data_IF_264574954268
#
_entry.id   IF_264574954268
#
_cell.length_a   1.000
_cell.length_b   1.000
_cell.length_c   1.000
_cell.angle_alpha   90.00
_cell.angle_beta   90.00
_cell.angle_gamma   90.00
#
_symmetry.space_group_name_H-M   'P 1'
#
loop_
_entity.id
_entity.type
_entity.pdbx_description
1 polymer ?
#
# COMPACT_ATOMS: atom_id res chain seq x y z
N UNK A 1 -7.73 -3.72 28.85
CA UNK A 1 -8.78 -5.33 28.19
C UNK A 1 -7.67 -6.02 28.49
N UNK A 2 -8.26 -7.76 29.21
CA UNK A 2 -7.16 -8.95 28.84
C UNK A 2 -6.57 -9.28 27.06
N UNK A 3 -6.07 -10.21 26.87
CA UNK A 3 -5.92 -10.23 25.93
C UNK A 3 -7.27 -11.00 25.08
N UNK A 4 -7.67 -11.59 26.19
CA UNK A 4 -8.75 -12.64 25.52
C UNK A 4 -10.19 -12.15 25.37
N UNK A 5 -10.07 -10.76 26.13
CA UNK A 5 -11.19 -9.82 25.98
C UNK A 5 -11.50 -9.14 24.66
N UNK A 6 -9.56 -8.63 24.25
CA UNK A 6 -9.33 -8.35 22.88
C UNK A 6 -9.89 -9.42 21.40
N UNK A 7 -9.24 -10.44 22.25
CA UNK A 7 -10.00 -11.49 20.45
C UNK A 7 -11.37 -11.69 20.57
N UNK A 8 -12.18 -11.64 22.22
CA UNK A 8 -13.78 -11.57 21.99
C UNK A 8 -13.84 -10.29 20.87
N UNK A 9 -13.62 -8.88 21.00
CA UNK A 9 -14.07 -8.05 20.52
C UNK A 9 -13.83 -8.09 18.42
N UNK A 10 -12.38 -8.67 18.09
CA UNK A 10 -11.82 -9.21 17.30
C UNK A 10 -12.74 -9.56 16.63
N UNK A 11 -13.59 -10.83 17.01
CA UNK A 11 -14.53 -11.77 16.62
C UNK A 11 -15.56 -11.22 16.50
N UNK A 12 -16.27 -10.10 17.16
CA UNK A 12 -17.28 -9.58 16.78
C UNK A 12 -17.10 -8.37 15.33
N UNK A 13 -15.75 -7.80 15.47
CA UNK A 13 -15.58 -6.96 14.65
C UNK A 13 -15.84 -7.90 12.85
N UNK A 14 -14.92 -9.22 13.20
CA UNK A 14 -14.61 -9.71 12.12
C UNK A 14 -16.29 -10.70 11.59
N UNK A 15 -16.66 -11.13 12.69
CA UNK A 15 -18.35 -11.32 11.74
C UNK A 15 -19.41 -10.18 11.04
N UNK A 16 -18.92 -8.92 11.41
CA UNK A 16 -19.65 -7.63 11.25
C UNK A 16 -18.91 -7.63 9.92
N UNK A 17 -17.50 -7.71 9.27
CA UNK A 17 -16.64 -7.56 8.11
C UNK A 17 -17.42 -8.49 6.95
N UNK A 18 -17.27 -9.77 7.98
CA UNK A 18 -18.08 -10.97 6.98
C UNK A 18 -19.41 -10.29 6.74
N UNK A 19 -19.98 -9.73 7.19
CA UNK A 19 -21.28 -9.24 6.91
C UNK A 19 -21.21 -7.90 5.69
N UNK A 20 -20.24 -7.73 5.58
CA UNK A 20 -20.42 -6.90 4.36
C UNK A 20 -19.79 -5.28 4.95
N UNK A 21 -19.58 -5.05 6.46
CA UNK A 21 -19.28 -3.77 6.90
C UNK A 21 -17.97 -3.70 6.40
N UNK A 22 -17.25 -2.50 6.23
CA UNK A 22 -15.89 -1.93 5.74
C UNK A 22 -15.45 -1.70 7.45
N UNK A 23 -13.87 -2.44 6.68
CA UNK A 23 -13.12 -3.22 8.36
C UNK A 23 -12.94 -1.47 9.33
N UNK A 24 -12.71 -0.27 8.36
CA UNK A 24 -11.85 0.39 9.18
C UNK A 24 -13.34 1.09 9.35
N UNK A 25 -14.18 1.23 9.10
CA UNK A 25 -15.79 1.36 9.52
C UNK A 25 -16.21 0.96 10.83
N UNK A 26 -15.91 -0.19 10.93
CA UNK A 26 -16.08 -1.47 12.09
C UNK A 26 -15.36 -1.14 13.05
N UNK A 27 -14.33 -0.92 13.07
CA UNK A 27 -12.89 -0.82 14.05
C UNK A 27 -13.20 1.01 14.29
N UNK A 28 -13.85 1.69 13.86
CA UNK A 28 -13.68 3.34 13.94
C UNK A 28 -15.27 3.09 15.10
N UNK A 29 -16.30 2.55 14.61
CA UNK A 29 -17.71 2.45 15.32
C UNK A 29 -17.34 1.20 16.40
N UNK A 30 -16.62 0.55 16.90
CA UNK A 30 -16.39 0.21 17.91
C UNK A 30 -15.64 0.95 18.44
N UNK A 31 -14.71 1.32 18.47
CA UNK A 31 -13.70 2.20 18.96
C UNK A 31 -13.98 3.39 19.70
N UNK A 32 -15.16 4.19 19.31
CA UNK A 32 -16.27 5.31 19.70
C UNK A 32 -17.09 4.61 20.85
N UNK A 33 -17.74 3.20 20.53
CA UNK A 33 -18.60 2.70 21.75
C UNK A 33 -17.91 2.05 22.80
N UNK A 34 -16.56 1.54 22.55
CA UNK A 34 -15.72 0.99 23.31
C UNK A 34 -14.68 2.47 24.34
N UNK A 35 -15.71 2.79 24.87
CA UNK A 35 -14.80 3.68 26.26
C UNK A 35 -13.71 3.29 27.04
N UNK A 36 -14.35 1.77 27.62
CA UNK A 36 -13.01 1.47 28.36
C UNK A 36 -12.04 0.83 27.88
N UNK A 37 -12.12 0.74 26.18
CA UNK A 37 -10.90 0.43 25.82
C UNK A 37 -9.86 1.29 25.36
N UNK A 38 -8.41 1.31 26.32
CA UNK A 38 -7.38 2.28 25.75
C UNK A 38 -6.98 2.17 24.13
N UNK A 39 -6.10 3.31 24.58
CA UNK A 39 -5.07 3.09 23.01
C UNK A 39 -4.45 2.41 22.59
N UNK A 40 -3.48 1.39 23.46
CA UNK A 40 -3.25 0.35 23.21
C UNK A 40 -4.19 -0.96 23.45
N UNK A 41 -5.23 -1.11 23.71
CA UNK A 41 -6.69 -2.07 23.73
C UNK A 41 -6.60 -1.90 22.11
N UNK A 42 -7.27 -0.53 21.68
CA UNK A 42 -7.34 -0.59 20.31
C UNK A 42 -6.66 -0.94 18.89
N UNK A 43 -5.53 -0.45 19.46
CA UNK A 43 -4.55 -1.03 18.62
C UNK A 43 -4.41 -2.50 18.04
N UNK A 44 -4.53 -3.04 19.89
CA UNK A 44 -4.00 -4.25 19.33
C UNK A 44 -5.44 -5.43 18.66
N UNK A 45 -6.91 -4.88 19.02
CA UNK A 45 -8.08 -5.18 18.32
C UNK A 45 -7.67 -5.27 16.63
N UNK A 46 -7.34 -3.94 16.47
CA UNK A 46 -7.18 -3.47 14.85
C UNK A 46 -6.09 -4.67 14.44
N UNK A 47 -4.66 -4.91 15.38
CA UNK A 47 -3.96 -5.40 14.55
C UNK A 47 -4.61 -7.26 14.59
N UNK A 48 -5.22 -7.67 15.54
CA UNK A 48 -5.87 -8.67 15.00
C UNK A 48 -6.53 -8.73 13.88
N UNK A 49 -7.82 -7.92 13.80
CA UNK A 49 -8.79 -7.86 12.43
C UNK A 49 -7.86 -7.89 11.53
N UNK A 50 -7.03 -7.26 11.05
CA UNK A 50 -5.88 -6.95 10.01
C UNK A 50 -5.57 -8.23 9.68
N UNK A 51 -4.77 -8.74 10.71
CA UNK A 51 -4.00 -9.99 10.84
C UNK A 51 -4.87 -11.27 10.46
N UNK A 52 -6.30 -11.58 10.26
CA UNK A 52 -7.23 -12.27 10.16
C UNK A 52 -7.18 -12.31 8.82
N UNK A 53 -7.52 -10.86 8.31
CA UNK A 53 -8.39 -10.17 6.72
C UNK A 53 -6.55 -10.90 5.94
N UNK A 54 -5.71 -10.64 6.54
CA UNK A 54 -4.58 -10.88 5.87
C UNK A 54 -4.35 -11.85 5.31
N UNK A 55 -5.03 -13.18 6.59
CA UNK A 55 -4.66 -14.61 6.38
C UNK A 55 -6.08 -15.04 6.40
N UNK A 56 -7.21 -14.51 5.40
CA UNK A 56 -8.74 -14.87 5.71
C UNK A 56 -8.93 -16.25 5.37
N UNK A 57 -8.98 -16.80 4.23
CA UNK A 57 -9.17 -18.83 4.00
C UNK A 57 -8.46 -19.22 4.87
N UNK A 58 -6.73 -18.75 5.17
CA UNK A 58 -5.98 -20.14 6.04
C UNK A 58 -6.56 -19.97 7.45
N UNK A 59 -7.02 -18.88 7.79
CA UNK A 59 -7.37 -19.32 9.31
C UNK A 59 -9.09 -19.41 9.09
N UNK A 60 -9.57 -19.58 8.47
CA UNK A 60 -10.89 -20.35 8.64
C UNK A 60 -10.60 -21.64 7.96
N UNK A 61 -9.65 -22.04 7.37
CA UNK A 61 -9.52 -23.78 6.95
C UNK A 61 -9.09 -24.09 8.67
N UNK A 62 -7.61 -23.55 9.35
CA UNK A 62 -7.55 -24.20 10.42
C UNK A 62 -7.92 -24.20 11.61
N UNK A 63 -9.22 -22.70 11.46
CA UNK A 63 -10.03 -23.49 12.20
C UNK A 63 -11.68 -23.55 12.60
N UNK A 64 -11.55 -24.11 11.47
CA UNK A 64 -12.52 -25.13 11.18
C UNK A 64 -14.06 -24.91 10.50
N UNK A 65 -13.91 -23.23 10.11
CA UNK A 65 -15.07 -22.35 9.74
C UNK A 65 -14.95 -20.92 9.96
N UNK A 66 -16.02 -20.66 8.81
CA UNK A 66 -16.44 -18.87 8.22
C UNK A 66 -16.19 -17.61 9.30
N UNK A 67 -16.65 -18.21 10.68
CA UNK A 67 -16.96 -17.33 11.34
C UNK A 67 -15.78 -16.09 12.52
N UNK A 68 -15.96 -15.36 12.71
CA UNK A 68 -14.75 -14.46 13.49
C UNK A 68 -14.23 -15.20 14.59
N UNK A 69 -15.34 -16.45 15.08
CA UNK A 69 -14.58 -16.96 16.28
C UNK A 69 -13.53 -18.22 15.77
N UNK A 70 -14.14 -18.26 14.35
CA UNK A 70 -13.21 -19.78 14.33
C UNK A 70 -12.25 -19.53 13.28
N UNK A 71 -12.19 -18.16 13.01
CA UNK A 71 -10.97 -17.70 11.94
C UNK A 71 -9.96 -16.72 13.38
N UNK A 72 -10.32 -16.55 14.52
CA UNK A 72 -9.66 -16.02 15.81
C UNK A 72 -9.05 -17.52 16.44
N UNK A 73 -9.64 -18.45 16.02
CA UNK A 73 -9.57 -19.78 16.93
C UNK A 73 -8.12 -20.21 15.34
N UNK A 74 -8.50 -19.87 14.35
CA UNK A 74 -7.47 -20.25 13.45
C UNK A 74 -6.01 -20.06 13.24
N UNK A 75 -6.57 -18.59 13.26
CA UNK A 75 -5.45 -17.30 13.49
C UNK A 75 -3.97 -17.74 14.52
N UNK A 76 -4.41 -18.04 15.72
CA UNK A 76 -3.67 -18.98 16.99
C UNK A 76 -2.95 -19.80 16.87
N UNK A 77 -3.77 -20.88 16.11
CA UNK A 77 -2.97 -21.82 15.78
C UNK A 77 -2.34 -21.68 14.27
N UNK A 78 -2.62 -20.79 13.85
CA UNK A 78 -1.20 -20.46 12.75
C UNK A 78 -0.08 -19.56 13.08
N UNK A 79 0.11 -19.17 14.42
CA UNK A 79 1.06 -18.62 15.10
C UNK A 79 1.42 -19.31 16.20
N UNK A 80 0.51 -20.60 16.31
CA UNK A 80 1.36 -22.31 17.31
C UNK A 80 1.13 -21.23 18.98
N UNK A 81 0.20 -20.28 18.87
CA UNK A 81 -0.57 -20.24 20.28
C UNK A 81 -1.33 -20.92 21.25
N UNK A 82 -1.39 -21.30 22.03
CA UNK A 82 -2.60 -22.35 22.98
C UNK A 82 -3.61 -21.27 22.75
N UNK A 83 -4.70 -21.85 22.14
CA UNK A 83 -6.16 -21.48 21.89
C UNK A 83 -6.86 -21.39 23.63
N UNK A 84 -6.62 -22.40 24.52
CA UNK A 84 -7.16 -22.48 25.54
C UNK A 84 -6.96 -21.45 26.61
N UNK A 85 -5.53 -20.96 26.67
CA UNK A 85 -5.31 -19.59 27.01
C UNK A 85 -6.44 -18.63 27.06
N UNK A 86 -7.21 -18.03 25.95
CA UNK A 86 -7.60 -17.50 25.10
C UNK A 86 -9.43 -17.82 25.11
N UNK A 87 -9.37 -19.02 24.74
CA UNK A 87 -11.18 -19.29 25.15
C UNK A 87 -11.08 -19.77 26.49
N UNK A 88 -11.28 -19.04 27.28
CA UNK A 88 -11.24 -19.23 28.93
C UNK A 88 -12.76 -19.66 29.47
N UNK A 89 -13.37 -18.41 28.23
CA UNK A 89 -15.17 -18.56 29.22
C UNK A 89 -15.11 -16.97 30.89
N UNK A 90 -13.47 -17.16 30.42
CA UNK A 90 -13.53 -16.09 32.06
C UNK A 90 -13.96 -14.28 31.85
N UNK A 91 -14.28 -13.71 32.52
CA UNK A 91 -15.13 -12.77 32.40
C UNK A 91 -15.67 -11.90 30.82
N UNK A 92 -14.66 -11.26 30.25
CA UNK A 92 -14.93 -10.79 28.66
C UNK A 92 -13.68 -11.98 27.65
N UNK A 93 -13.80 -13.16 28.19
CA UNK A 93 -12.74 -14.06 27.35
C UNK A 93 -14.06 -14.85 26.38
N UNK A 94 -13.71 -15.10 25.31
CA UNK A 94 -14.41 -16.63 24.58
C UNK A 94 -14.36 -17.36 25.33
N UNK A 95 -15.79 -18.21 24.66
CA UNK A 95 -16.37 -19.36 25.57
C UNK A 95 -15.30 -20.25 25.21
N UNK A 96 -15.08 -21.29 26.13
CA UNK A 96 -14.07 -22.41 26.28
C UNK A 96 -14.49 -23.30 24.63
N UNK A 97 -13.77 -23.93 24.22
CA UNK A 97 -13.66 -24.75 22.98
C UNK A 97 -14.44 -25.88 23.02
N UNK A 98 -15.67 -26.41 22.27
CA UNK A 98 -16.04 -27.12 22.53
C UNK A 98 -15.60 -27.91 21.45
N UNK A 99 -15.72 -29.67 21.88
CA UNK A 99 -14.67 -30.73 21.43
C UNK A 99 -15.10 -30.68 19.56
N UNK A 100 -16.00 -30.45 19.45
CA UNK A 100 -16.22 -30.04 17.67
C UNK A 100 -14.87 -28.75 17.15
N UNK A 101 -14.83 -27.98 17.78
CA UNK A 101 -14.03 -26.75 17.65
C UNK A 101 -12.86 -27.34 18.01
N UNK A 102 -12.18 -27.99 19.13
CA UNK A 102 -11.15 -28.56 19.01
C UNK A 102 -10.24 -29.50 18.00
N UNK A 103 -11.31 -30.27 17.97
CA UNK A 103 -11.19 -31.30 16.19
C UNK A 103 -11.13 -30.30 15.02
N UNK A 104 -12.00 -29.59 14.80
CA UNK A 104 -11.46 -28.91 13.75
C UNK A 104 -10.45 -28.52 13.08
N UNK A 105 -10.71 -27.96 11.83
CA UNK A 105 -9.68 -27.16 11.29
C UNK A 105 -8.59 -28.36 10.26
N UNK A 106 -8.23 -27.61 9.08
CA UNK A 106 -7.63 -28.65 8.65
C UNK A 106 -6.41 -27.19 7.69
N UNK A 107 -5.01 -27.75 7.18
CA UNK A 107 -3.97 -27.54 6.58
C UNK A 107 -4.94 -27.03 5.63
N UNK A 108 -4.37 -25.53 5.19
CA UNK A 108 -4.96 -24.69 4.06
C UNK A 108 -4.81 -25.20 2.66
N UNK A 109 -5.32 -25.24 1.51
CA UNK A 109 -4.54 -25.72 0.19
C UNK A 109 -5.05 -24.70 -0.80
N UNK A 110 -4.08 -24.91 -1.81
CA UNK A 110 -4.31 -24.23 -3.23
C UNK A 110 -4.45 -22.78 -2.83
N UNK A 111 -5.31 -21.95 -3.17
CA UNK A 111 -5.84 -20.72 -3.19
C UNK A 111 -5.50 -20.12 -1.85
N UNK A 112 -6.42 -21.22 -0.93
CA UNK A 112 -6.08 -21.18 0.36
C UNK A 112 -4.72 -20.97 1.20
N UNK A 113 -4.11 -21.68 0.96
CA UNK A 113 -2.91 -21.57 1.43
C UNK A 113 -2.06 -20.36 0.72
N UNK A 114 -2.19 -19.52 0.11
CA UNK A 114 -1.94 -18.29 -0.75
C UNK A 114 -2.70 -17.43 -0.17
N UNK A 115 -4.13 -17.58 1.01
CA UNK A 115 -5.21 -16.92 1.06
C UNK A 115 -5.01 -15.38 -0.22
N UNK A 116 -5.57 -15.94 -0.98
CA UNK A 116 -6.04 -15.34 -2.79
C UNK A 116 -7.70 -15.92 -2.58
N UNK A 117 -8.77 -15.07 -3.26
CA UNK A 117 -9.83 -15.76 -3.70
C UNK A 117 -9.24 -16.85 -5.03
N UNK A 118 -9.54 -17.82 -5.27
CA UNK A 118 -9.39 -19.10 -6.82
C UNK A 118 -9.55 -18.32 -8.04
N UNK A 119 -9.88 -17.36 -8.24
CA UNK A 119 -9.85 -16.33 -9.78
C UNK A 119 -8.84 -15.77 -9.54
N UNK A 120 -8.61 -15.04 -8.60
CA UNK A 120 -7.00 -14.42 -8.33
C UNK A 120 -5.86 -14.93 -7.99
N UNK A 121 -5.86 -16.06 -7.76
CA UNK A 121 -4.77 -17.46 -7.57
C UNK A 121 -4.16 -17.49 -9.25
N UNK A 122 -4.75 -17.50 -10.39
CA UNK A 122 -4.65 -17.64 -11.07
C UNK A 122 -4.10 -16.42 -12.22
N UNK A 123 -4.92 -15.66 -11.48
CA UNK A 123 -4.47 -14.53 -12.22
C UNK A 123 -2.21 -13.79 -11.45
N UNK A 124 -2.37 -14.31 -10.44
CA UNK A 124 -1.02 -14.28 -9.64
C UNK A 124 -0.97 -14.94 -10.86
N UNK A 125 -0.77 -16.13 -10.53
CA UNK A 125 0.20 -17.08 -11.34
C UNK A 125 1.06 -16.75 -13.10
N UNK A 126 -0.35 -16.24 -13.66
CA UNK A 126 0.00 -15.86 -14.61
C UNK A 126 0.62 -14.68 -14.74
N UNK A 127 0.94 -13.81 -13.91
CA UNK A 127 1.54 -12.61 -13.79
C UNK A 127 3.09 -12.55 -13.18
N UNK A 128 3.00 -13.39 -12.49
CA UNK A 128 4.32 -13.33 -11.64
C UNK A 128 5.10 -14.97 -11.89
N UNK A 129 4.83 -15.87 -12.76
CA UNK A 129 5.30 -16.68 -12.92
C UNK A 129 5.64 -17.94 -11.64
N UNK A 130 7.17 -18.00 -11.37
CA UNK A 130 7.59 -18.90 -10.40
C UNK A 130 7.68 -17.78 -8.86
N UNK A 131 7.73 -16.83 -8.87
CA UNK A 131 7.39 -15.64 -7.93
C UNK A 131 5.94 -15.46 -7.24
N UNK A 132 4.79 -16.41 -7.79
CA UNK A 132 3.42 -15.87 -7.79
C UNK A 132 3.56 -16.51 -6.02
N UNK A 133 4.15 -17.28 -5.59
CA UNK A 133 4.07 -18.29 -4.51
C UNK A 133 4.71 -17.15 -3.23
N UNK A 134 5.96 -16.82 -3.26
CA UNK A 134 6.72 -15.76 -2.92
C UNK A 134 5.77 -14.66 -2.35
N UNK A 135 5.13 -13.58 -3.81
CA UNK A 135 4.53 -12.79 -3.09
C UNK A 135 3.52 -12.95 -2.59
N UNK A 136 2.49 -13.89 -2.90
CA UNK A 136 0.94 -13.78 -2.02
C UNK A 136 1.82 -14.54 -0.61
N UNK A 137 2.19 -14.98 0.14
CA UNK A 137 2.50 -15.36 1.44
C UNK A 137 3.65 -13.84 2.00
N UNK A 138 4.35 -13.01 0.65
CA UNK A 138 4.98 -12.19 1.42
C UNK A 138 3.69 -11.09 2.04
N UNK A 139 2.26 -10.58 1.18
CA UNK A 139 1.21 -10.41 1.60
C UNK A 139 0.50 -10.33 2.51
N UNK A 140 0.93 -12.05 3.22
CA UNK A 140 -0.18 -12.10 4.85
C UNK A 140 0.93 -11.56 5.35
N UNK A 141 2.15 -11.20 5.72
CA UNK A 141 2.88 -10.48 6.74
C UNK A 141 2.37 -8.67 6.89
N UNK A 142 2.54 -7.94 7.96
CA UNK A 142 2.10 -6.62 8.25
C UNK A 142 3.27 -5.74 7.39
N UNK A 143 2.52 -5.05 6.82
CA UNK A 143 3.82 -4.01 5.98
C UNK A 143 4.54 -3.11 6.61
N UNK A 144 6.05 -3.34 6.43
CA UNK A 144 6.68 -2.43 7.35
C UNK A 144 7.02 -0.75 7.22
N UNK A 145 7.28 -0.10 7.83
CA UNK A 145 7.38 1.29 7.87
C UNK A 145 8.28 1.81 7.43
N UNK A 146 8.17 2.89 6.32
CA UNK A 146 9.11 3.55 5.87
C UNK A 146 9.31 4.80 5.62
N UNK A 147 10.36 5.67 5.58
CA UNK A 147 10.31 7.09 5.54
C UNK A 147 11.34 7.26 4.17
N UNK A 148 10.81 8.62 3.53
CA UNK A 148 11.45 8.97 2.69
C UNK A 148 12.36 10.55 2.94
N UNK A 149 13.51 9.99 2.89
CA UNK A 149 14.35 11.46 2.92
C UNK A 149 13.82 12.55 2.20
N UNK A 150 14.12 13.43 2.71
CA UNK A 150 13.92 14.46 1.82
C UNK A 150 15.10 15.48 1.37
N UNK A 151 15.88 15.06 -0.02
CA UNK A 151 16.62 16.05 0.06
C UNK A 151 17.21 16.96 -0.31
N UNK A 152 15.74 18.13 0.28
CA UNK A 152 16.35 19.39 0.07
C UNK A 152 16.37 19.95 1.64
N UNK A 153 15.81 19.41 2.56
CA UNK A 153 16.42 19.61 4.10
C UNK A 153 17.20 19.12 4.62
N UNK A 154 18.01 17.58 4.03
CA UNK A 154 18.49 16.42 5.11
C UNK A 154 19.12 15.42 4.16
N UNK A 155 20.35 14.73 4.11
CA UNK A 155 20.86 13.99 3.56
C UNK A 155 20.14 12.57 4.62
N UNK A 156 20.64 11.49 3.39
CA UNK A 156 20.10 10.29 4.42
C UNK A 156 20.72 10.00 5.82
N UNK A 157 22.44 10.40 6.57
CA UNK A 157 22.81 9.94 7.03
C UNK A 157 22.33 11.48 8.34
N UNK A 158 22.29 12.79 8.09
CA UNK A 158 21.23 13.44 8.39
C UNK A 158 20.17 13.16 9.44
N UNK A 159 19.24 12.69 8.88
CA UNK A 159 17.68 12.12 8.66
C UNK A 159 18.06 10.84 9.80
N UNK A 160 18.85 10.20 9.57
CA UNK A 160 18.99 9.02 10.92
C UNK A 160 19.23 9.69 11.96
N UNK A 161 20.36 10.25 11.96
CA UNK A 161 20.78 11.14 13.68
C UNK A 161 19.44 11.45 13.92
N UNK A 162 19.14 12.67 13.38
CA UNK A 162 17.67 12.93 13.59
C UNK A 162 16.82 12.09 14.32
N UNK A 163 16.16 11.42 13.65
CA UNK A 163 15.62 10.41 13.97
C UNK A 163 15.57 9.72 14.89
N UNK A 164 16.98 9.41 15.47
CA UNK A 164 17.59 8.96 16.74
C UNK A 164 17.27 9.59 17.86
N UNK A 165 17.68 10.74 17.63
CA UNK A 165 17.06 11.85 18.59
C UNK A 165 16.06 11.70 19.33
N UNK A 166 15.39 12.19 18.16
CA UNK A 166 13.75 11.64 18.29
C UNK A 166 12.89 10.25 18.62
N UNK A 167 13.89 9.27 19.13
CA UNK A 167 13.55 8.11 19.60
C UNK A 167 12.93 7.24 18.86
N UNK A 168 13.36 7.23 17.33
CA UNK A 168 12.85 6.41 16.36
C UNK A 168 14.25 5.77 15.42
N UNK A 169 14.32 4.49 15.69
CA UNK A 169 15.21 3.65 15.22
C UNK A 169 14.71 3.55 13.58
N UNK A 170 15.44 3.37 12.84
CA UNK A 170 15.39 3.03 11.15
C UNK A 170 16.95 3.29 10.51
N UNK A 171 16.74 2.34 9.35
CA UNK A 171 17.91 2.00 8.71
C UNK A 171 18.22 2.07 7.30
N UNK A 172 18.81 1.97 6.12
CA UNK A 172 18.60 2.49 5.49
C UNK A 172 18.03 1.30 4.53
N UNK A 173 17.39 1.27 3.32
CA UNK A 173 17.33 0.58 2.32
C UNK A 173 17.22 0.56 0.65
N UNK A 174 17.76 -1.27 0.25
CA UNK A 174 18.29 -0.76 -0.70
C UNK A 174 17.48 -0.76 -1.91
N UNK A 175 16.05 -0.85 -2.19
CA UNK A 175 15.31 -0.21 -3.24
C UNK A 175 15.26 1.08 -3.33
N UNK A 176 15.36 2.41 -2.43
CA UNK A 176 15.78 3.60 -2.86
C UNK A 176 17.33 4.27 -1.74
N UNK A 177 17.71 5.36 -2.79
CA UNK A 177 18.71 5.72 -1.44
C UNK A 177 17.99 6.99 -0.68
N UNK A 178 16.67 6.79 -1.06
CA UNK A 178 15.94 8.32 0.00
C UNK A 178 15.39 7.25 1.18
N UNK A 179 14.90 6.05 1.05
CA UNK A 179 14.42 5.16 1.62
C UNK A 179 14.86 4.67 2.96
N UNK A 180 13.97 4.70 3.93
CA UNK A 180 14.46 4.25 5.13
C UNK A 180 13.67 3.34 6.13
N UNK A 181 14.36 2.42 6.23
CA UNK A 181 13.15 1.40 7.01
C UNK A 181 13.02 1.32 8.65
N UNK A 182 12.01 1.69 8.93
CA UNK A 182 11.97 1.78 10.37
C UNK A 182 11.87 0.68 11.44
N UNK A 183 13.07 0.28 12.61
CA UNK A 183 13.22 -0.46 13.28
C UNK A 183 12.57 -0.89 14.43
N UNK A 184 12.44 0.75 14.94
CA UNK A 184 11.72 1.19 16.64
C UNK A 184 10.82 2.24 16.46
N UNK A 185 10.44 2.81 17.46
CA UNK A 185 9.81 4.11 17.80
C UNK A 185 8.57 3.95 16.39
N UNK A 186 7.79 3.79 15.63
CA UNK A 186 7.10 3.85 14.48
C UNK A 186 6.19 4.79 15.40
N UNK A 187 5.65 4.93 16.02
CA UNK A 187 4.17 5.44 16.56
C UNK A 187 4.63 7.25 16.63
N UNK A 188 5.49 7.44 16.80
CA UNK A 188 6.51 8.74 17.08
C UNK A 188 6.61 9.55 16.31
N UNK A 189 6.56 8.84 14.84
CA UNK A 189 7.12 9.90 13.58
C UNK A 189 6.24 10.57 13.39
N UNK A 190 4.90 10.94 13.30
CA UNK A 190 4.05 11.74 13.32
C UNK A 190 3.97 13.12 13.87
N UNK A 191 4.71 13.45 15.34
CA UNK A 191 4.60 13.97 16.30
C UNK A 191 6.24 14.12 16.39
N UNK A 192 7.45 13.66 16.00
CA UNK A 192 8.67 14.04 15.65
C UNK A 192 9.31 15.29 15.35
N UNK A 193 10.49 15.36 16.02
CA UNK A 193 10.64 16.66 15.12
C UNK A 193 11.20 16.64 13.78
N UNK A 194 12.06 15.65 13.64
CA UNK A 194 12.64 15.02 12.12
C UNK A 194 10.92 15.04 11.17
N UNK A 195 9.70 14.53 11.07
CA UNK A 195 8.65 14.64 10.51
C UNK A 195 8.29 16.00 10.44
N UNK A 196 7.90 16.88 11.80
CA UNK A 196 7.38 18.23 11.86
C UNK A 196 8.28 19.24 11.39
N UNK A 197 9.85 18.90 10.91
CA UNK A 197 10.51 19.72 10.03
C UNK A 197 10.71 19.48 8.71
N UNK A 198 10.03 18.69 8.30
CA UNK A 198 10.11 17.76 6.93
C UNK A 198 11.06 17.18 6.76
N UNK A 199 11.98 16.63 7.40
CA UNK A 199 13.42 15.97 6.66
C UNK A 199 12.85 14.70 6.41
N UNK A 200 11.51 14.32 6.80
CA UNK A 200 11.38 13.22 6.20
C UNK A 200 9.64 12.96 5.85
N UNK A 201 9.41 12.05 5.24
CA UNK A 201 7.85 12.07 4.70
C UNK A 201 7.74 10.34 5.08
N UNK A 202 6.54 10.26 5.26
CA UNK A 202 6.04 8.62 5.40
C UNK A 202 5.59 7.87 3.79
N UNK A 203 6.21 6.79 3.76
CA UNK A 203 6.45 6.64 1.92
C UNK A 203 6.72 5.13 2.11
N UNK A 204 6.32 4.53 1.23
CA UNK A 204 6.74 3.16 0.65
C UNK A 204 8.31 2.91 0.26
N UNK A 205 9.00 2.33 0.25
CA UNK A 205 10.56 2.14 -0.50
C UNK A 205 10.14 2.04 -1.87
N UNK A 206 8.94 1.22 -2.18
CA UNK A 206 9.10 0.78 -3.80
C UNK A 206 8.34 2.23 -4.41
N UNK A 207 7.62 2.79 -3.59
CA UNK A 207 7.08 3.61 -4.12
C UNK A 207 8.16 4.81 -4.59
N UNK A 208 9.07 4.77 -3.55
CA UNK A 208 10.62 5.88 -3.69
C UNK A 208 11.23 5.14 -5.53
N UNK A 209 11.58 4.18 -5.16
CA UNK A 209 11.91 3.43 -6.42
C UNK A 209 11.24 3.86 -7.58
N UNK A 210 9.81 3.82 -7.68
CA UNK A 210 9.56 4.32 -9.07
C UNK A 210 10.20 6.00 -9.66
N UNK A 211 10.10 6.84 -8.53
CA UNK A 211 11.12 8.36 -8.79
C UNK A 211 12.36 8.15 -8.68
N UNK A 212 12.79 7.53 -8.79
CA UNK A 212 14.35 7.02 -9.02
C UNK A 212 14.54 6.73 -10.49
N UNK A 213 13.58 5.46 -11.17
CA UNK A 213 13.57 5.42 -12.19
C UNK A 213 13.31 6.67 -13.27
N UNK A 214 12.36 7.68 -12.99
CA UNK A 214 12.60 9.11 -13.63
C UNK A 214 13.71 9.73 -13.67
N UNK A 215 14.01 9.81 -15.31
CA UNK A 215 14.79 11.00 -15.83
C UNK A 215 14.22 12.53 -15.46
N UNK A 216 14.39 13.06 -13.83
CA UNK A 216 14.10 14.35 -13.66
C UNK A 216 15.77 15.29 -13.63
N UNK A 217 15.26 16.62 -14.03
CA UNK A 217 16.38 17.33 -14.35
C UNK A 217 16.11 18.49 -13.35
N UNK A 218 16.54 19.65 -12.89
CA UNK A 218 16.74 20.65 -12.58
C UNK A 218 15.67 21.67 -13.67
N UNK A 219 14.65 22.01 -13.25
CA UNK A 219 14.08 23.33 -14.49
C UNK A 219 12.81 22.56 -15.95
N UNK A 220 12.87 21.38 -15.35
CA UNK A 220 12.01 20.35 -16.18
C UNK A 220 10.76 21.13 -15.66
N UNK A 221 9.50 20.71 -16.73
CA UNK A 221 7.87 21.07 -16.45
C UNK A 221 7.33 19.46 -16.01
N UNK A 222 7.23 19.56 -14.70
CA UNK A 222 6.13 18.37 -14.40
C UNK A 222 4.91 18.22 -13.95
N UNK A 223 4.45 17.14 -14.31
CA UNK A 223 3.35 16.82 -13.94
C UNK A 223 3.01 15.59 -13.19
N UNK A 224 2.39 15.50 -12.09
CA UNK A 224 2.12 14.55 -11.51
C UNK A 224 0.13 14.45 -11.66
N UNK A 225 -0.05 13.78 -12.58
CA UNK A 225 -1.55 13.27 -13.15
C UNK A 225 -2.77 12.59 -12.66
N UNK A 226 -1.82 12.20 -11.58
CA UNK A 226 -2.72 10.95 -10.29
C UNK A 226 -1.89 11.61 -9.04
N UNK A 227 -2.13 12.51 -8.53
CA UNK A 227 -0.82 12.94 -7.58
C UNK A 227 -1.28 12.36 -6.51
N UNK A 228 -2.71 12.35 -6.10
CA UNK A 228 -3.53 11.29 -4.44
C UNK A 228 -3.00 12.52 -3.56
N UNK A 229 -2.64 12.29 -2.64
CA UNK A 229 -1.94 13.10 -1.19
C UNK A 229 -0.94 13.61 -1.81
N UNK A 230 0.10 13.46 -2.99
CA UNK A 230 1.31 14.08 -3.39
C UNK A 230 2.45 13.60 -3.14
N UNK A 231 2.64 12.44 -2.23
CA UNK A 231 3.98 11.58 -2.29
C UNK A 231 4.99 11.61 -2.81
N UNK A 232 4.24 11.62 -4.73
CA UNK A 232 5.15 11.09 -5.76
C UNK A 232 5.79 12.75 -6.17
N UNK A 233 4.88 13.60 -5.97
CA UNK A 233 4.76 14.76 -6.39
C UNK A 233 5.90 15.91 -5.31
N UNK A 234 5.84 15.27 -4.33
CA UNK A 234 6.61 15.74 -3.36
C UNK A 234 8.18 15.02 -3.43
N UNK A 235 8.73 14.02 -4.04
CA UNK A 235 9.94 13.30 -4.12
C UNK A 235 10.28 13.85 -5.65
N UNK A 236 9.27 14.01 -6.99
CA UNK A 236 9.89 14.86 -7.90
C UNK A 236 10.64 15.75 -7.62
N UNK A 237 9.50 17.09 -6.96
CA UNK A 237 10.21 18.44 -6.58
C UNK A 237 11.88 18.40 -5.93
N UNK A 238 11.56 17.28 -4.91
CA UNK A 238 12.98 16.95 -4.18
C UNK A 238 14.16 16.79 -4.82
N UNK A 239 13.51 16.01 -6.33
CA UNK A 239 14.86 15.88 -7.09
C UNK A 239 15.28 16.62 -7.79
N UNK A 240 14.36 17.59 -8.19
CA UNK A 240 14.49 19.17 -9.28
C UNK A 240 14.74 20.12 -8.20
N UNK A 241 15.44 19.93 -7.26
CA UNK A 241 16.10 20.95 -6.17
C UNK A 241 14.60 22.25 -5.69
N UNK A 242 13.72 21.29 -5.64
CA UNK A 242 12.47 22.47 -4.92
C UNK A 242 11.56 22.35 -5.80
N UNK A 243 11.61 21.76 -7.08
CA UNK A 243 10.04 21.80 -7.72
C UNK A 243 10.45 23.07 -9.26
N UNK A 244 9.67 23.53 -10.26
CA UNK A 244 8.20 23.44 -9.81
C UNK A 244 7.34 21.89 -10.53
N UNK A 245 6.51 21.32 -9.56
CA UNK A 245 5.45 20.25 -9.75
C UNK A 245 4.29 20.26 -10.09
N UNK A 246 3.63 20.38 -11.15
CA UNK A 246 1.90 20.49 -11.40
C UNK A 246 1.51 19.10 -10.33
N UNK A 247 0.47 19.33 -9.42
CA UNK A 247 -0.24 18.42 -9.23
C UNK A 247 -1.86 18.06 -9.80
N UNK A 248 -2.35 17.16 -10.33
CA UNK A 248 -3.60 16.77 -10.28
C UNK A 248 -4.05 15.69 -9.82
N UNK A 249 -5.51 15.82 -9.77
CA UNK A 249 -6.18 14.55 -9.56
C UNK A 249 -7.31 14.37 -9.96
N UNK A 250 -8.09 13.46 -10.42
CA UNK A 250 -9.49 14.09 -10.58
C UNK A 250 -10.67 13.88 -9.39
N UNK A 251 -10.44 13.42 -8.52
CA UNK A 251 -10.48 13.49 -6.83
C UNK A 251 -9.90 14.20 -6.32
N UNK A 252 -10.40 15.52 -6.34
CA UNK A 252 -9.20 16.77 -5.57
C UNK A 252 -9.37 16.78 -4.07
N UNK A 253 -10.01 16.46 -3.61
CA UNK A 253 -10.33 15.67 -2.18
C UNK A 253 -9.23 14.99 -1.77
N UNK A 254 -8.19 14.31 -2.70
CA UNK A 254 -7.38 13.59 -2.22
C UNK A 254 -6.25 14.51 -1.82
N UNK A 255 -6.02 15.10 -2.37
CA UNK A 255 -4.83 16.49 -2.36
C UNK A 255 -5.21 17.42 -1.19
N UNK A 256 -6.21 17.20 -0.72
CA UNK A 256 -6.41 18.27 0.32
C UNK A 256 -5.20 18.88 1.30
N UNK A 257 -4.04 17.65 2.06
CA UNK A 257 -3.39 17.55 2.80
C UNK A 257 -2.05 18.21 2.17
N UNK A 258 -2.38 18.28 0.57
CA UNK A 258 -0.90 18.30 -0.39
C UNK A 258 -0.01 19.69 -0.10
N UNK A 259 -0.61 20.92 0.02
CA UNK A 259 -0.25 22.11 0.44
C UNK A 259 0.48 22.11 1.67
N UNK A 260 -0.25 22.00 2.95
CA UNK A 260 0.27 21.67 3.84
C UNK A 260 1.79 21.31 4.06
N UNK A 261 1.73 19.42 3.35
CA UNK A 261 3.29 18.95 3.38
C UNK A 261 3.89 19.39 2.07
N UNK A 262 3.59 20.07 0.97
CA UNK A 262 4.22 20.73 0.34
C UNK A 262 5.56 21.97 1.14
N UNK A 263 4.44 22.97 1.81
CA UNK A 263 5.61 23.66 2.85
C UNK A 263 6.38 23.22 3.50
N UNK A 264 5.70 22.43 4.58
CA UNK A 264 6.72 21.61 5.15
C UNK A 264 7.62 20.72 4.51
N UNK A 265 7.71 20.33 3.41
CA UNK A 265 9.13 20.05 2.93
C UNK A 265 9.81 20.98 2.17
N UNK A 266 9.64 22.42 1.81
CA UNK A 266 10.23 22.87 0.99
C UNK A 266 10.09 22.93 -0.10
N UNK A 267 8.79 22.43 -1.18
CA UNK A 267 8.53 22.22 -2.27
C UNK A 267 7.97 22.66 -3.01
N UNK A 268 8.24 23.44 -4.03
CA UNK A 268 6.68 23.92 -5.05
C UNK A 268 6.08 23.02 -5.73
N UNK A 269 5.10 22.78 -5.30
CA UNK A 269 3.99 22.19 -5.89
C UNK A 269 2.84 22.79 -6.06
N UNK A 270 2.19 22.62 -7.10
CA UNK A 270 0.88 23.49 -7.75
C UNK A 270 0.02 22.68 -7.90
N UNK A 271 -1.06 22.88 -7.15
CA UNK A 271 -2.42 22.37 -7.59
C UNK A 271 -3.08 22.92 -8.61
N UNK A 272 -3.82 22.33 -9.39
CA UNK A 272 -4.64 22.34 -10.51
C UNK A 272 -5.62 21.43 -10.91
N UNK A 273 -7.25 22.10 -11.00
CA UNK A 273 -8.23 20.86 -11.15
C UNK A 273 -8.09 20.76 -12.78
N UNK A 274 -7.37 21.45 -13.49
CA UNK A 274 -7.22 20.99 -14.94
C UNK A 274 -5.90 21.22 -15.78
N UNK A 275 -5.09 20.17 -15.79
CA UNK A 275 -3.62 20.63 -16.38
C UNK A 275 -3.86 21.43 -17.44
N UNK A 276 -2.85 22.26 -17.87
CA UNK A 276 -3.03 22.82 -19.12
C UNK A 276 -1.11 22.93 -19.56
N UNK A 277 -1.00 22.85 -20.48
CA UNK A 277 -0.06 23.50 -21.39
C UNK A 277 0.96 22.36 -21.41
N UNK A 278 2.28 21.90 -22.47
CA UNK A 278 3.22 20.94 -22.48
C UNK A 278 3.91 20.43 -21.15
N UNK A 279 4.18 19.54 -21.07
CA UNK A 279 5.57 18.80 -20.02
C UNK A 279 6.50 18.28 -20.33
N UNK A 280 7.72 18.46 -19.95
CA UNK A 280 8.82 17.18 -20.41
C UNK A 280 8.80 16.05 -19.67
N UNK A 281 7.84 16.13 -18.42
CA UNK A 281 7.41 14.41 -18.24
C UNK A 281 6.24 15.09 -17.50
N UNK A 282 5.40 13.86 -17.67
CA UNK A 282 4.27 13.71 -16.83
C UNK A 282 4.29 12.17 -16.16
N UNK A 283 3.98 11.96 -15.16
CA UNK A 283 3.45 10.82 -13.97
C UNK A 283 2.35 10.58 -14.05
N UNK A 284 1.70 9.11 -14.15
CA UNK A 284 0.81 8.31 -14.10
C UNK A 284 0.94 7.31 -12.59
N UNK A 285 0.96 7.81 -11.64
CA UNK A 285 0.25 6.88 -10.65
C UNK A 285 -1.24 6.39 -10.51
N UNK A 286 -1.60 5.57 -11.48
CA UNK A 286 -2.89 5.37 -11.67
C UNK A 286 -3.66 4.86 -10.50
N UNK A 287 -5.25 5.22 -10.43
CA UNK A 287 -5.85 3.92 -9.46
C UNK A 287 -6.05 2.56 -9.98
N UNK A 288 -5.65 1.62 -9.20
CA UNK A 288 -5.11 0.57 -9.64
C UNK A 288 -5.95 -0.72 -8.51
N UNK A 289 -5.83 -1.79 -8.60
CA UNK A 289 -6.58 -2.88 -7.37
C UNK A 289 -5.84 -2.99 -6.26
N UNK A 290 -3.85 -2.08 -6.08
CA UNK A 290 -3.49 -2.10 -5.04
C UNK A 290 -3.30 -3.55 -4.62
N UNK A 291 -2.79 -4.81 -5.54
CA UNK A 291 -2.83 -5.78 -5.10
C UNK A 291 -0.91 -6.27 -5.03
N UNK A 292 0.04 -5.01 -4.96
CA UNK A 292 0.93 -5.40 -4.69
C UNK A 292 1.07 -4.74 -3.29
N UNK A 293 -0.05 -3.89 -2.50
CA UNK A 293 -0.38 -3.22 -1.71
C UNK A 293 -0.65 -3.74 -0.54
N UNK A 294 -1.73 -4.73 -0.39
CA UNK A 294 -2.62 -6.01 0.66
C UNK A 294 -1.88 -5.97 1.62
N UNK A 295 -0.93 -6.00 2.18
CA UNK A 295 -0.68 -6.46 3.58
C UNK A 295 -1.00 -5.18 3.96
N UNK A 296 -1.09 -3.66 3.56
CA UNK A 296 -1.64 -2.42 4.47
C UNK A 296 -3.42 -2.91 3.97
N UNK A 297 -3.61 -2.70 3.24
CA UNK A 297 -5.17 -3.11 3.16
C UNK A 297 -6.01 -4.82 2.43
N UNK A 298 -5.64 -5.26 3.41
CA UNK A 298 -5.90 -6.35 3.07
C UNK A 298 -7.51 -6.45 2.40
N UNK A 299 -8.64 -5.62 3.48
CA UNK A 299 -9.72 -5.76 2.72
C UNK A 299 -9.78 -5.80 1.05
N UNK A 300 -8.94 -4.66 0.51
CA UNK A 300 -8.94 -4.49 -0.97
C UNK A 300 -9.06 -6.01 -1.70
N UNK A 301 -7.81 -7.22 -1.19
CA UNK A 301 -7.91 -8.39 -1.97
C UNK A 301 -9.02 -9.09 -2.07
N UNK A 302 -9.76 -9.32 -0.80
CA UNK A 302 -11.37 -9.56 -0.75
C UNK A 302 -12.65 -9.24 -0.99
N UNK A 303 -12.61 -7.82 -1.92
CA UNK A 303 -13.52 -7.18 -2.07
C UNK A 303 -13.05 -7.13 -3.59
N UNK A 304 -12.37 -6.87 -4.24
CA UNK A 304 -12.27 -6.99 -6.06
C UNK A 304 -12.48 -8.10 -6.65
N UNK A 305 -13.45 -8.13 -8.00
CA UNK A 305 -13.89 -8.46 -8.57
C UNK A 305 -13.42 -8.51 -9.51
N UNK A 306 -13.94 -9.70 -10.58
CA UNK A 306 -13.11 -9.54 -11.86
C UNK A 306 -13.76 -8.38 -12.97
N UNK A 307 -14.89 -8.21 -12.51
CA UNK A 307 -15.83 -7.40 -13.03
C UNK A 307 -14.99 -5.18 -13.26
N UNK A 308 -14.68 -5.21 -11.39
CA UNK A 308 -13.92 -4.15 -11.23
C UNK A 308 -12.67 -4.19 -11.58
N UNK A 309 -11.72 -4.90 -11.51
CA UNK A 309 -10.52 -5.36 -12.35
C UNK A 309 -10.63 -4.96 -13.76
N UNK A 310 -11.40 -5.41 -14.62
CA UNK A 310 -11.81 -4.74 -15.96
C UNK A 310 -11.88 -3.50 -16.05
N UNK A 311 -12.60 -2.70 -15.22
CA UNK A 311 -12.89 -1.32 -14.68
C UNK A 311 -11.56 -0.70 -14.79
N UNK A 312 -10.71 -0.83 -13.88
CA UNK A 312 -9.45 -0.49 -13.70
C UNK A 312 -8.51 -0.27 -15.01
N UNK A 313 -8.57 -1.21 -15.31
CA UNK A 313 -7.67 -1.16 -16.68
C UNK A 313 -8.19 -0.81 -17.94
N UNK A 314 -10.00 -0.04 -18.14
CA UNK A 314 -10.25 0.74 -18.70
C UNK A 314 -10.04 2.40 -18.67
N UNK A 315 -10.05 1.88 -17.22
CA UNK A 315 -10.04 3.74 -16.57
C UNK A 315 -8.21 4.23 -16.86
N UNK A 316 -7.28 2.94 -16.60
CA UNK A 316 -5.78 3.09 -16.91
C UNK A 316 -5.29 3.33 -18.33
N UNK A 317 -6.35 3.02 -19.30
CA UNK A 317 -6.17 2.80 -20.50
C UNK A 317 -6.04 4.37 -21.29
N UNK A 318 -7.40 4.68 -20.28
CA UNK A 318 -8.13 6.39 -20.72
C UNK A 318 -7.26 7.63 -20.09
N UNK A 319 -6.45 6.73 -18.76
CA UNK A 319 -5.37 7.82 -18.10
C UNK A 319 -4.20 7.97 -18.98
N UNK A 320 -3.23 7.01 -19.30
CA UNK A 320 -2.35 7.39 -20.29
C UNK A 320 -2.59 7.77 -21.44
N UNK A 321 -4.20 7.76 -22.37
CA UNK A 321 -4.09 8.51 -23.63
C UNK A 321 -4.54 9.50 -23.49
N UNK A 322 -5.22 10.32 -22.74
CA UNK A 322 -5.16 11.84 -21.74
C UNK A 322 -4.02 12.29 -21.23
N UNK A 323 -3.08 11.56 -20.91
CA UNK A 323 -2.10 12.30 -19.93
C UNK A 323 -0.52 12.50 -21.09
N UNK A 324 -0.72 11.30 -22.14
CA UNK A 324 0.19 11.59 -23.42
C UNK A 324 -0.17 12.50 -24.33
N UNK A 325 -1.41 13.13 -24.30
CA UNK A 325 -1.49 14.64 -24.94
C UNK A 325 -0.65 15.56 -24.10
N UNK A 326 -0.27 15.62 -23.42
CA UNK A 326 0.39 17.14 -22.21
C UNK A 326 1.63 16.99 -22.29
N UNK A 327 2.54 15.37 -22.89
CA UNK A 327 3.83 15.48 -22.66
C UNK A 327 4.35 16.06 -24.49
N UNK A 328 5.48 16.81 -24.32
CA UNK A 328 6.43 17.46 -25.43
C UNK A 328 6.79 16.44 -26.50
N UNK A 329 7.37 16.56 -27.41
CA UNK A 329 8.01 16.30 -28.48
C UNK A 329 9.69 15.65 -27.43
N UNK A 330 9.65 14.23 -27.57
CA UNK A 330 10.99 13.94 -26.83
C UNK A 330 10.94 13.99 -25.08
N UNK A 331 10.11 14.18 -25.02
CA UNK A 331 9.14 14.26 -23.55
C UNK A 331 9.07 12.31 -22.74
N UNK A 332 8.41 12.64 -21.53
CA UNK A 332 8.15 11.26 -21.19
C UNK A 332 7.41 11.24 -20.56
N UNK A 333 6.17 9.91 -20.16
CA UNK A 333 5.26 9.74 -19.73
C UNK A 333 5.60 8.55 -19.35
N UNK A 334 5.14 8.69 -17.74
CA UNK A 334 6.10 7.71 -16.89
C UNK A 334 4.46 7.05 -16.18
N UNK A 335 4.26 6.06 -16.37
CA UNK A 335 3.18 4.68 -15.78
C UNK A 335 3.22 3.85 -14.43
N UNK A 336 2.44 3.88 -13.43
CA UNK A 336 2.95 3.07 -12.40
C UNK A 336 1.68 3.03 -11.78
N UNK A 337 1.76 1.84 -10.79
CA UNK A 337 0.86 1.12 -10.26
C UNK A 337 1.06 0.61 -9.26
N UNK A 338 0.40 0.50 -7.61
CA UNK A 338 0.63 -0.53 -6.81
C UNK A 338 -0.02 -1.91 -7.01
N UNK A 339 0.55 -2.14 -8.51
CA UNK A 339 -0.38 -3.58 -8.55
C UNK A 339 0.84 -4.99 -8.97
N UNK A 340 0.58 -5.77 -8.75
CA UNK A 340 1.67 -6.85 -9.42
C UNK A 340 1.03 -7.73 -10.20
N UNK A 341 -0.51 -7.22 -10.80
CA UNK A 341 -1.17 -8.04 -11.92
C UNK A 341 -0.93 -7.61 -13.09
N UNK A 342 -0.62 -8.37 -14.28
CA UNK A 342 -0.01 -7.92 -15.79
C UNK A 342 -0.82 -7.57 -16.05
N UNK A 343 -2.04 -7.72 -16.10
CA UNK A 343 -3.28 -6.74 -16.78
C UNK A 343 -3.03 -5.04 -16.59
N UNK A 344 -3.17 -4.88 -15.40
CA UNK A 344 -2.94 -3.66 -14.85
C UNK A 344 -1.22 -2.72 -15.22
N UNK A 345 -0.23 -3.74 -15.69
CA UNK A 345 0.91 -3.30 -15.66
C UNK A 345 1.42 -3.47 -16.77
N UNK A 346 2.16 -4.19 -17.38
CA UNK A 346 2.61 -4.65 -18.90
C UNK A 346 2.09 -4.33 -19.85
N UNK A 347 0.84 -5.21 -19.45
CA UNK A 347 -0.37 -5.43 -20.98
C UNK A 347 -1.10 -4.02 -21.13
N UNK A 348 -1.12 -2.68 -20.02
CA UNK A 348 -1.31 -1.60 -20.46
C UNK A 348 -0.62 -0.69 -21.01
N UNK A 349 0.96 -0.90 -20.94
CA UNK A 349 1.93 -0.38 -21.59
C UNK A 349 2.13 -1.17 -22.64
N UNK A 350 2.02 -2.57 -23.41
CA UNK A 350 1.95 -2.83 -24.82
C UNK A 350 0.56 -2.25 -25.34
N UNK A 351 -0.31 -2.41 -25.02
CA UNK A 351 -1.75 -1.69 -25.48
C UNK A 351 -1.71 -0.22 -25.71
N UNK A 352 -0.78 0.73 -25.18
CA UNK A 352 -0.85 1.79 -24.94
C UNK A 352 -0.23 1.80 -26.66
N UNK A 353 1.29 1.21 -26.59
CA UNK A 353 2.40 1.57 -27.75
C UNK A 353 1.45 1.01 -29.28
N UNK A 354 0.70 -0.01 -28.83
CA UNK A 354 -0.40 -0.49 -30.18
C UNK A 354 -1.09 0.68 -30.53
N UNK A 355 -2.17 1.48 -29.75
CA UNK A 355 -2.94 2.61 -29.86
C UNK A 355 -1.64 4.05 -30.90
N UNK A 356 -0.64 4.14 -30.08
CA UNK A 356 0.01 5.46 -29.90
C UNK A 356 1.46 5.11 -30.52
N UNK A 357 1.73 4.89 -31.69
CA UNK A 357 2.89 4.79 -32.88
C UNK A 357 3.81 6.46 -32.28
N UNK A 358 4.76 6.02 -32.35
CA UNK A 358 6.03 7.21 -31.70
C UNK A 358 6.07 7.14 -30.27
N UNK A 359 6.07 6.05 -29.68
CA UNK A 359 6.36 6.39 -28.45
C UNK A 359 7.31 4.77 -28.11
N UNK A 360 8.07 5.11 -27.34
CA UNK A 360 9.36 3.52 -26.85
C UNK A 360 9.22 3.68 -25.46
N UNK A 361 9.31 2.07 -24.96
CA UNK A 361 9.98 1.93 -23.71
C UNK A 361 11.50 2.14 -23.64
N UNK A 362 11.79 3.11 -22.71
CA UNK A 362 13.37 3.13 -22.13
C UNK A 362 13.36 2.18 -21.01
N UNK A 363 12.20 2.22 -19.94
CA UNK A 363 12.51 1.51 -18.60
C UNK A 363 11.27 0.69 -18.62
N UNK A 364 11.15 -0.40 -17.99
CA UNK A 364 9.91 -1.19 -17.34
C UNK A 364 10.31 -2.09 -15.98
N UNK A 365 10.02 -1.74 -14.97
CA UNK A 365 10.34 -2.78 -13.84
C UNK A 365 9.30 -3.03 -12.78
N UNK A 366 9.14 -3.80 -12.25
CA UNK A 366 8.32 -4.68 -11.44
C UNK A 366 9.02 -4.92 -10.00
N UNK A 367 8.75 -4.57 -9.44
CA UNK A 367 8.91 -4.30 -7.61
C UNK A 367 7.96 -5.43 -6.98
N UNK A 368 8.61 -6.28 -6.26
CA UNK A 368 7.69 -7.09 -5.48
C UNK A 368 8.18 -7.46 -3.98
N UNK A 369 7.07 -7.46 -3.33
CA UNK A 369 7.03 -7.64 -1.79
C UNK A 369 7.94 -8.17 -0.86
N UNK A 370 8.40 -9.34 -1.46
CA UNK A 370 9.74 -9.79 -0.98
C UNK A 370 10.82 -8.93 -0.82
N UNK A 371 11.22 -7.78 -1.73
CA UNK A 371 12.23 -7.01 -1.56
C UNK A 371 11.87 -6.16 -0.17
N UNK A 372 10.59 -6.32 0.85
CA UNK A 372 10.87 -5.52 2.16
C UNK A 372 9.54 -4.07 1.46
N UNK A 373 9.84 -3.41 0.46
CA UNK A 373 8.29 -2.45 -0.07
C UNK A 373 7.21 -3.31 -0.03
N UNK A 374 6.23 -2.27 -0.91
CA UNK A 374 5.08 -2.77 -1.49
C UNK A 374 5.59 -3.09 -3.16
N UNK A 375 4.45 -4.01 -3.24
CA UNK A 375 4.44 -4.29 -5.02
C UNK A 375 4.30 -3.22 -5.69
N UNK A 376 4.97 -3.02 -6.54
CA UNK A 376 4.67 -1.67 -7.51
C UNK A 376 5.12 -2.07 -8.78
N UNK A 377 4.50 -1.66 -9.95
CA UNK A 377 5.11 -1.43 -11.12
C UNK A 377 5.67 -0.15 -12.21
N UNK A 378 6.60 0.43 -12.65
CA UNK A 378 6.59 1.59 -13.39
C UNK A 378 7.20 1.41 -14.75
N UNK A 379 6.55 2.02 -15.43
CA UNK A 379 7.54 2.23 -17.30
C UNK A 379 7.18 3.25 -17.22
N UNK A 380 8.66 3.66 -17.88
CA UNK A 380 9.56 5.23 -18.44
C UNK A 380 8.93 5.00 -19.99
N UNK A 381 8.40 5.95 -20.36
CA UNK A 381 8.19 5.89 -22.61
C UNK A 381 8.23 7.02 -22.97
N UNK A 382 9.00 7.09 -23.76
CA UNK A 382 9.76 8.05 -24.34
C UNK A 382 8.84 8.60 -25.65
N UNK A 383 8.24 9.96 -26.03
CA UNK A 383 7.63 10.48 -27.30
C UNK A 383 8.67 10.46 -28.20
N UNK A 384 8.80 9.76 -29.10
CA UNK A 384 9.98 9.79 -30.33
C UNK A 384 9.78 11.04 -31.40
N UNK A 385 10.74 11.60 -31.28
CA UNK A 385 10.95 12.77 -32.12
C UNK A 385 10.35 12.03 -33.72
N UNK A 386 9.28 12.67 -34.63
CA UNK A 386 8.07 12.61 -35.53
C UNK A 386 9.01 13.02 -36.92
#
# INVERSE_FOLDING_TARGET
>A
MTPAARVQAAIELLDRIAAGQAAEQALTSWGRAARYAGSKDRAAVRDLVFDALRCWRSTAALGGGETGRARLLGLLRLREEDPDTIFSGQGHAPAPLGADEQAAGQAPEGAAALDLPDWLAARFRDSLGSAAEATALALRSRAEVFLRVNLLRATPDAALARLAEDGILAEPHDLSATALRVTGGARGIMRSSTYLDGLVELQDAASQAVVDLLPLEPGMRVLDYCAGGGGKALAMAARMQGGPVVAHDAAAKRMVDLPARAARAGADVRITGTPEGDFDLVLCDVPCSGSGAWRRAPEGKWRLTEARLADLCTIQSEILDQAAGFVVEGGVLAYATCSVLAEENAAQVSAFLDRRPGWAVEVQRQFLPESGGDGFFAAVLRRTET
#
